data_IF_998914389345
#
_entry.id   IF_998914389345
#
_cell.length_a   1.000
_cell.length_b   1.000
_cell.length_c   1.000
_cell.angle_alpha   90.00
_cell.angle_beta   90.00
_cell.angle_gamma   90.00
#
_symmetry.space_group_name_H-M   'P 1'
#
loop_
_entity.id
_entity.type
_entity.pdbx_description
1 polymer ?
#
# COMPACT_ATOMS: atom_id res chain seq x y z
N UNK A 1 -0.90 -16.03 -1.17
CA UNK A 1 0.44 -16.22 -1.36
C UNK A 1 0.82 -17.06 -1.13
N UNK A 2 1.55 -18.01 -1.86
CA UNK A 2 2.64 -18.98 -1.88
C UNK A 2 3.35 -18.57 -0.41
N UNK A 3 4.40 -20.01 -0.21
CA UNK A 3 5.66 -19.41 1.12
C UNK A 3 6.24 -18.94 -0.07
N UNK A 4 7.04 -17.99 0.33
CA UNK A 4 8.28 -16.98 0.13
C UNK A 4 7.48 -16.31 -1.68
N UNK A 5 6.88 -15.32 -1.16
CA UNK A 5 6.38 -14.60 -2.16
C UNK A 5 7.12 -13.64 -3.00
N UNK A 6 7.84 -13.30 -4.17
CA UNK A 6 8.80 -12.78 -5.19
C UNK A 6 8.62 -11.62 -4.90
N UNK A 7 9.80 -10.54 -5.01
CA UNK A 7 9.45 -9.22 -4.94
C UNK A 7 8.22 -8.34 -5.69
N UNK A 8 8.46 -9.13 -7.13
CA UNK A 8 7.20 -8.68 -7.89
C UNK A 8 5.75 -9.02 -7.52
N UNK A 9 5.30 -10.37 -6.70
CA UNK A 9 4.02 -10.53 -6.16
C UNK A 9 3.77 -9.35 -4.90
N UNK A 10 4.92 -9.31 -4.50
CA UNK A 10 4.34 -8.18 -3.44
C UNK A 10 4.13 -7.09 -3.97
N UNK A 11 5.31 -6.24 -4.35
CA UNK A 11 4.67 -5.02 -5.14
C UNK A 11 3.12 -5.08 -5.78
N UNK A 12 3.17 -6.26 -6.51
CA UNK A 12 1.63 -6.64 -7.26
C UNK A 12 0.11 -6.23 -6.29
N UNK A 13 0.88 -6.66 -5.11
CA UNK A 13 -0.42 -6.43 -3.67
C UNK A 13 -0.10 -5.16 -3.62
N UNK A 14 1.18 -4.53 -2.77
CA UNK A 14 0.80 -3.25 -2.27
C UNK A 14 0.56 -2.29 -3.77
N UNK A 15 0.25 -2.55 -4.80
CA UNK A 15 -0.48 -1.41 -5.75
C UNK A 15 -2.04 -1.62 -5.54
N UNK A 16 -1.96 -2.89 -5.94
CA UNK A 16 -3.43 -3.10 -5.53
C UNK A 16 -4.71 -2.57 -4.20
N UNK A 17 -3.57 -2.72 -3.08
CA UNK A 17 -4.33 -2.50 -2.04
C UNK A 17 -4.13 -1.02 -1.77
N UNK A 18 -3.34 -0.24 -2.58
CA UNK A 18 -3.14 1.44 -2.25
C UNK A 18 -4.13 1.73 -3.29
N UNK A 19 -4.58 1.21 -4.57
CA UNK A 19 -5.92 1.36 -5.51
C UNK A 19 -7.10 1.04 -5.20
N UNK A 20 -7.04 0.42 -4.49
CA UNK A 20 -8.24 0.02 -3.51
C UNK A 20 -8.79 1.24 -2.55
N UNK A 21 -7.31 1.76 -1.77
CA UNK A 21 -8.02 2.61 -0.75
C UNK A 21 -8.06 4.18 -1.54
N UNK A 22 -7.55 4.31 -2.70
CA UNK A 22 -7.83 5.37 -3.57
C UNK A 22 -9.43 5.53 -3.88
N UNK A 23 -9.98 4.27 -4.31
CA UNK A 23 -10.93 4.24 -4.85
C UNK A 23 -12.34 4.12 -3.85
N UNK A 24 -11.67 3.58 -2.65
CA UNK A 24 -12.84 3.31 -1.08
C UNK A 24 -12.92 4.88 -0.67
N UNK A 25 -12.05 5.88 -1.01
CA UNK A 25 -11.71 7.21 -0.22
C UNK A 25 -12.69 8.17 -1.56
N UNK A 26 -12.79 7.50 -2.32
CA UNK A 26 -13.85 8.75 -3.35
C UNK A 26 -15.12 8.13 -3.36
N UNK A 27 -15.19 6.64 -3.07
CA UNK A 27 -16.58 6.18 -3.32
C UNK A 27 -17.51 6.60 -1.39
N UNK A 28 -16.49 7.21 -0.75
CA UNK A 28 -16.87 8.05 0.61
C UNK A 28 -16.71 9.16 0.98
N UNK A 29 -16.80 10.17 -0.47
CA UNK A 29 -16.47 11.57 -0.55
C UNK A 29 -15.12 11.99 0.18
N UNK A 30 -13.95 11.34 0.11
CA UNK A 30 -12.94 11.70 1.17
C UNK A 30 -12.84 11.18 2.28
N UNK A 31 -13.45 10.81 2.93
CA UNK A 31 -13.73 10.19 4.39
C UNK A 31 -12.39 9.60 4.94
N UNK A 32 -11.18 9.34 4.54
CA UNK A 32 -9.87 8.82 5.26
C UNK A 32 -9.29 10.61 5.49
N UNK A 33 -8.87 11.11 6.73
CA UNK A 33 -8.08 12.08 6.31
C UNK A 33 -6.70 12.22 6.26
N UNK A 34 -6.17 13.42 6.24
CA UNK A 34 -4.43 13.05 5.68
C UNK A 34 -3.57 11.94 7.05
N UNK A 35 -4.10 11.91 8.01
CA UNK A 35 -2.91 10.87 8.94
C UNK A 35 -3.68 9.77 9.00
N UNK A 36 -4.60 9.59 8.67
CA UNK A 36 -5.12 8.24 8.45
C UNK A 36 -4.77 7.32 7.42
N UNK A 37 -4.77 8.11 6.59
CA UNK A 37 -3.67 7.82 5.17
C UNK A 37 -2.62 7.19 5.43
N UNK A 38 -1.68 8.66 5.86
CA UNK A 38 -0.32 8.16 6.12
C UNK A 38 -0.03 6.75 7.07
N UNK A 39 -0.89 6.68 8.03
CA UNK A 39 -1.12 5.68 8.91
C UNK A 39 -0.81 4.15 8.11
N UNK A 40 -1.78 3.94 7.31
CA UNK A 40 -2.31 2.94 6.06
C UNK A 40 -1.06 2.57 5.08
N UNK A 41 -0.47 3.79 4.74
CA UNK A 41 0.83 3.50 4.00
C UNK A 41 1.91 3.26 4.58
N UNK A 42 2.01 3.55 5.96
CA UNK A 42 3.14 3.00 7.13
C UNK A 42 2.60 1.17 7.00
N UNK A 43 1.34 0.52 7.35
CA UNK A 43 1.09 -0.43 7.53
C UNK A 43 1.25 -1.18 6.35
N UNK A 44 1.38 -0.48 5.22
CA UNK A 44 1.54 -1.52 3.49
C UNK A 44 3.14 -1.47 3.61
N UNK A 45 3.73 -0.98 3.78
CA UNK A 45 5.15 -0.52 3.40
C UNK A 45 5.47 -2.03 4.73
N UNK A 46 5.19 -1.57 5.79
CA UNK A 46 5.54 -2.80 6.73
C UNK A 46 5.30 -4.31 6.49
N UNK A 47 3.94 -4.33 6.06
CA UNK A 47 3.69 -5.55 5.37
C UNK A 47 4.18 -6.13 4.29
N UNK A 48 4.95 -5.43 3.67
CA UNK A 48 5.86 -5.63 2.40
C UNK A 48 7.40 -6.27 2.71
N UNK A 49 7.47 -5.36 3.62
CA UNK A 49 8.64 -5.80 4.15
C UNK A 49 8.66 -7.14 5.11
N UNK A 50 8.04 -7.33 5.99
CA UNK A 50 7.93 -8.50 6.63
C UNK A 50 7.84 -9.28 5.37
N UNK A 51 6.96 -9.44 4.39
CA UNK A 51 7.02 -10.30 3.48
C UNK A 51 8.42 -10.77 2.49
N UNK A 52 8.91 -9.48 2.93
CA UNK A 52 10.17 -9.94 2.62
C UNK A 52 11.07 -9.26 1.27
N UNK A 53 10.38 -8.11 1.38
CA UNK A 53 10.57 -6.86 0.33
C UNK A 53 11.40 -5.86 0.58
N UNK A 54 12.76 -5.92 0.19
CA UNK A 54 13.82 -5.11 0.59
C UNK A 54 13.63 -3.36 -0.30
N UNK A 55 13.45 -2.76 0.32
CA UNK A 55 13.27 -1.70 -0.29
C UNK A 55 14.05 -0.28 1.52
N UNK A 56 14.75 0.80 0.61
CA UNK A 56 14.81 1.76 1.13
C UNK A 56 14.06 2.83 1.14
N UNK A 57 13.12 3.19 -0.17
CA UNK A 57 12.28 3.91 -0.37
C UNK A 57 10.54 3.80 -0.10
N UNK A 58 9.59 4.77 0.14
CA UNK A 58 8.38 4.45 0.34
C UNK A 58 7.54 3.48 -1.13
N UNK A 59 7.67 2.70 -0.84
CA UNK A 59 7.31 1.80 -1.99
C UNK A 59 5.40 2.05 -2.42
N UNK A 60 4.66 2.72 -1.43
CA UNK A 60 3.00 3.13 -2.05
C UNK A 60 2.99 4.38 -2.75
N UNK A 61 4.25 5.32 -2.74
CA UNK A 61 3.66 6.76 -2.59
C UNK A 61 3.63 7.08 -4.41
N UNK A 62 4.07 5.72 -5.37
CA UNK A 62 3.77 5.34 -6.46
C UNK A 62 2.11 5.90 -6.92
N UNK A 63 1.49 5.48 -6.34
CA UNK A 63 -0.05 4.83 -6.74
C UNK A 63 -0.72 5.51 -5.74
N UNK A 64 -0.40 6.51 -4.55
CA UNK A 64 -1.14 7.54 -3.86
C UNK A 64 -2.09 8.61 -4.35
N UNK A 65 -3.26 8.60 -4.55
CA UNK A 65 -4.06 9.71 -4.92
C UNK A 65 -4.44 10.29 -3.60
N UNK A 66 -4.32 12.47 -3.66
CA UNK A 66 -4.33 12.74 -2.84
C UNK A 66 -5.70 13.65 -2.61
#
# INVERSE_FOLDING_TARGET
MGENPTEFEIMHVVKEVVLNINELNDEHDYFIETMEREDLYEFIDTAARIAGLESEEDITEEWREW
#
